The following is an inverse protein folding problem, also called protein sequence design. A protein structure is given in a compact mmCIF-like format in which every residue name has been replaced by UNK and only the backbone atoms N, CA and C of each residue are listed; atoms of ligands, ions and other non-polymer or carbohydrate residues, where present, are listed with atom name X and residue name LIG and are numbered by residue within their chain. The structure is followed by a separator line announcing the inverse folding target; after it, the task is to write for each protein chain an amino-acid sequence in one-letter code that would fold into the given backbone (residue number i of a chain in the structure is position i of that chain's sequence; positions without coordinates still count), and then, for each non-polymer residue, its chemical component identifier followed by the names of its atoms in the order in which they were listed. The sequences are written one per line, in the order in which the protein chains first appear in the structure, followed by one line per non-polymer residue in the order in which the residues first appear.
data_IF_415538715873
#
_entry.id   IF_415538715873
#
_cell.length_a   1.000
_cell.length_b   1.000
_cell.length_c   1.000
_cell.angle_alpha   90.00
_cell.angle_beta   90.00
_cell.angle_gamma   90.00
#
_symmetry.space_group_name_H-M   'P 1'
#
loop_
_entity.id
_entity.type
_entity.pdbx_description
1 polymer ?
#
# COMPACT_ATOMS: atom_id res chain seq x y z
N UNK A 1 30.72 12.93 18.24
CA UNK A 1 29.15 13.05 18.95
C UNK A 1 28.47 12.32 17.84
N UNK A 2 28.45 11.13 17.44
CA UNK A 2 27.50 10.36 16.72
C UNK A 2 25.94 10.92 16.72
N UNK A 3 25.64 11.67 16.20
CA UNK A 3 24.29 11.98 16.13
C UNK A 3 23.07 10.79 16.17
N UNK A 4 22.37 10.55 16.46
CA UNK A 4 21.79 9.15 16.54
C UNK A 4 20.65 9.76 15.69
N UNK A 5 20.36 9.72 14.33
CA UNK A 5 19.22 9.80 13.58
C UNK A 5 18.38 8.81 13.95
N UNK A 6 16.94 9.19 14.33
CA UNK A 6 15.91 8.72 14.41
C UNK A 6 15.65 8.21 12.77
N UNK A 7 15.01 6.64 13.17
CA UNK A 7 15.01 5.98 11.98
C UNK A 7 13.15 5.31 11.92
N UNK A 8 12.54 5.33 11.21
CA UNK A 8 11.07 5.03 11.33
C UNK A 8 11.20 3.83 10.20
N UNK A 9 10.75 2.90 10.96
CA UNK A 9 10.80 1.68 9.76
C UNK A 9 9.36 0.90 9.72
N UNK A 10 8.99 0.69 8.48
CA UNK A 10 7.91 -0.16 8.39
C UNK A 10 7.62 -1.68 8.04
N UNK A 11 7.78 -2.27 8.34
CA UNK A 11 7.72 -3.55 8.02
C UNK A 11 5.92 -4.35 7.40
N UNK A 12 6.28 -4.70 6.83
CA UNK A 12 4.88 -5.25 5.86
C UNK A 12 5.03 -6.99 5.71
N UNK A 13 3.67 -7.41 5.78
CA UNK A 13 4.20 -9.02 5.73
C UNK A 13 3.03 -9.73 4.72
N UNK A 14 3.31 -10.23 3.68
CA UNK A 14 2.15 -10.44 3.16
C UNK A 14 2.71 -12.25 2.99
N UNK A 15 1.04 -12.68 2.67
CA UNK A 15 1.30 -14.89 2.62
C UNK A 15 1.01 -14.50 1.32
N UNK A 16 2.15 -15.37 0.93
CA UNK A 16 2.71 -16.04 -0.56
C UNK A 16 1.66 -16.65 -0.88
N UNK A 17 1.87 -16.89 -2.58
CA UNK A 17 1.16 -18.44 -2.78
C UNK A 17 2.30 -19.19 -2.65
N UNK A 18 2.04 -19.97 -1.26
CA UNK A 18 2.84 -20.92 -0.63
C UNK A 18 3.02 -21.91 -1.85
N UNK A 19 2.08 -22.87 -2.35
CA UNK A 19 2.26 -23.82 -3.15
C UNK A 19 3.43 -23.56 -4.42
N UNK A 20 4.06 -22.03 -5.08
CA UNK A 20 4.86 -21.81 -6.19
C UNK A 20 6.32 -21.22 -4.76
N UNK A 21 5.65 -20.50 -3.58
CA UNK A 21 6.80 -20.29 -2.71
C UNK A 21 7.59 -20.80 -2.67
N UNK A 22 7.50 -21.86 -2.03
CA UNK A 22 7.99 -23.20 -1.29
C UNK A 22 8.92 -24.03 -2.26
N UNK A 23 9.30 -23.72 -3.38
CA UNK A 23 10.14 -24.12 -4.36
C UNK A 23 11.20 -23.16 -5.25
N UNK A 24 10.89 -21.77 -4.57
CA UNK A 24 11.75 -20.92 -4.94
C UNK A 24 13.11 -20.21 -3.96
N UNK A 25 14.09 -20.54 -4.80
CA UNK A 25 15.17 -20.13 -3.49
C UNK A 25 15.07 -18.84 -2.46
N UNK A 26 15.42 -18.37 -1.77
CA UNK A 26 15.46 -17.42 -0.93
C UNK A 26 16.09 -16.37 -1.19
N UNK A 27 15.55 -14.91 -1.72
CA UNK A 27 15.74 -13.76 -2.28
C UNK A 27 15.75 -12.21 -1.16
N UNK A 28 16.78 -11.48 -1.31
CA UNK A 28 16.65 -10.53 -0.71
C UNK A 28 16.95 -9.32 -2.08
N UNK A 29 16.60 -8.32 -1.75
CA UNK A 29 16.80 -7.00 -3.12
C UNK A 29 16.81 -5.79 -2.00
N UNK A 30 17.38 -4.94 -2.09
CA UNK A 30 18.07 -3.97 -1.70
C UNK A 30 17.04 -2.70 -2.96
N UNK A 31 16.09 -2.12 -2.62
CA UNK A 31 16.04 -0.69 -3.44
C UNK A 31 16.12 0.86 -3.04
N UNK A 32 16.35 1.69 -3.43
CA UNK A 32 16.57 3.04 -3.47
C UNK A 32 15.36 3.77 -3.67
N UNK A 33 15.34 4.90 -2.91
CA UNK A 33 13.75 5.60 -3.14
C UNK A 33 13.73 5.74 -4.65
N UNK A 34 14.64 6.34 -5.23
CA UNK A 34 15.10 6.46 -6.45
C UNK A 34 15.02 5.56 -7.42
N UNK A 35 14.83 4.57 -7.43
CA UNK A 35 14.72 3.00 -8.49
C UNK A 35 13.08 2.84 -8.88
N UNK A 36 12.07 3.53 -7.47
CA UNK A 36 10.78 3.65 -7.82
C UNK A 36 10.09 4.95 -9.24
N UNK A 37 9.54 4.23 -9.72
CA UNK A 37 8.96 5.18 -10.97
C UNK A 37 7.99 6.21 -10.42
N UNK A 38 8.06 7.69 -10.17
CA UNK A 38 6.82 8.49 -9.49
C UNK A 38 6.38 9.39 -10.87
N UNK A 39 5.07 9.55 -10.83
CA UNK A 39 4.11 10.25 -11.72
C UNK A 39 3.36 11.53 -11.10
N UNK A 40 2.96 12.39 -11.54
CA UNK A 40 2.29 13.59 -10.76
C UNK A 40 0.95 13.71 -11.78
N UNK A 41 0.02 14.02 -11.30
CA UNK A 41 -1.49 13.97 -11.65
C UNK A 41 -2.26 14.57 -10.80
N UNK A 42 -2.99 16.04 -10.60
CA UNK A 42 -3.61 16.69 -10.39
C UNK A 42 -3.34 16.94 -8.97
N UNK A 43 -1.90 17.48 -8.56
CA UNK A 43 -1.84 17.68 -7.20
C UNK A 43 -1.76 16.78 -6.46
N UNK A 44 -1.32 15.43 -6.81
CA UNK A 44 -1.13 13.77 -6.25
C UNK A 44 0.17 13.74 -7.41
N UNK A 45 1.18 13.52 -6.30
CA UNK A 45 2.47 12.73 -6.69
C UNK A 45 2.40 11.32 -6.41
N UNK A 46 2.45 10.46 -7.03
CA UNK A 46 2.57 8.67 -6.83
C UNK A 46 3.75 8.17 -7.43
N UNK A 47 4.30 7.34 -6.13
CA UNK A 47 5.39 6.58 -6.25
C UNK A 47 4.92 5.11 -6.39
N UNK A 48 5.54 4.57 -7.25
CA UNK A 48 4.99 3.07 -7.51
C UNK A 48 6.04 2.42 -6.85
N UNK A 49 5.93 2.10 -5.73
CA UNK A 49 6.71 0.16 -5.38
C UNK A 49 6.40 -0.70 -5.77
N UNK A 50 4.67 -1.15 -5.63
CA UNK A 50 5.07 -2.24 -6.34
C UNK A 50 3.80 -2.20 -7.30
N UNK A 51 3.69 -3.27 -8.71
CA UNK A 51 2.66 -3.59 -9.13
C UNK A 51 3.09 -4.22 -9.85
N UNK A 52 2.07 -5.11 -11.23
CA UNK A 52 2.74 -5.85 -12.70
C UNK A 52 3.69 -5.31 -13.23
N UNK A 53 4.20 -4.03 -13.22
CA UNK A 53 5.11 -3.43 -14.24
C UNK A 53 6.28 -3.40 -13.51
N UNK A 54 6.54 -2.99 -12.40
CA UNK A 54 7.19 -2.81 -11.83
C UNK A 54 8.63 -3.75 -11.15
N UNK A 55 9.82 -3.24 -10.46
CA UNK A 55 10.63 -4.23 -10.41
C UNK A 55 10.65 -4.92 -9.19
N UNK A 56 10.27 -4.52 -8.12
CA UNK A 56 9.42 -5.31 -6.68
C UNK A 56 8.53 -6.12 -7.43
N UNK A 57 8.88 -7.57 -6.98
CA UNK A 57 8.08 -8.61 -7.63
C UNK A 57 7.80 -9.08 -6.29
N UNK A 58 6.80 -9.02 -5.85
CA UNK A 58 5.75 -10.12 -4.90
C UNK A 58 5.31 -11.61 -5.04
N UNK A 59 5.70 -12.62 -4.23
CA UNK A 59 5.00 -13.95 -4.15
C UNK A 59 3.27 -13.87 -4.02
N UNK A 60 3.00 -12.89 -3.94
CA UNK A 60 1.68 -12.59 -3.49
C UNK A 60 1.27 -11.90 -4.64
N UNK A 61 -0.37 -12.81 -5.21
CA UNK A 61 -0.74 -12.24 -6.61
C UNK A 61 -1.33 -10.85 -6.45
N UNK A 62 -1.23 -9.90 -7.29
CA UNK A 62 -2.34 -8.96 -7.56
C UNK A 62 -1.87 -7.76 -6.31
N UNK A 63 -1.09 -7.85 -5.53
CA UNK A 63 -0.67 -6.77 -4.90
C UNK A 63 -0.31 -5.33 -5.52
N UNK A 64 -0.91 -4.45 -5.06
CA UNK A 64 -0.07 -3.41 -5.29
C UNK A 64 0.70 -2.02 -4.36
N UNK A 65 1.44 -1.61 -4.66
CA UNK A 65 2.08 -0.91 -3.28
C UNK A 65 2.09 0.53 -3.85
N UNK A 66 1.64 1.81 -2.87
CA UNK A 66 1.83 2.79 -3.63
C UNK A 66 2.46 4.10 -2.34
N UNK A 67 3.36 5.13 -3.04
CA UNK A 67 2.94 6.55 -1.36
C UNK A 67 2.65 6.86 -2.70
N UNK A 68 1.92 8.05 -2.08
CA UNK A 68 1.12 9.37 -1.98
C UNK A 68 1.23 10.46 -1.88
N UNK A 69 1.75 11.06 -2.04
CA UNK A 69 1.84 12.61 -1.87
C UNK A 69 0.69 13.75 -2.44
N UNK A 70 -0.51 14.08 -1.19
CA UNK A 70 -1.43 15.38 -1.56
C UNK A 70 -0.92 16.28 -1.48
N UNK A 71 -1.39 17.34 -1.94
CA UNK A 71 -1.46 18.50 -1.65
C UNK A 71 -2.72 18.61 -0.74
N UNK A 72 -2.64 19.80 -0.17
CA UNK A 72 -3.91 20.40 0.50
C UNK A 72 -4.84 20.92 -0.84
N UNK A 73 -6.25 20.09 -0.07
CA UNK A 73 -7.13 20.34 -1.30
C UNK A 73 -8.11 19.12 -0.95
N UNK A 74 -9.06 18.87 -1.95
CA UNK A 74 -9.82 18.30 -2.17
C UNK A 74 -9.50 17.09 -3.81
N UNK A 75 -9.64 16.07 -3.24
CA UNK A 75 -8.92 15.12 -4.10
C UNK A 75 -9.74 13.62 -4.42
N UNK A 76 -10.16 13.37 -6.00
CA UNK A 76 -10.60 12.00 -5.97
C UNK A 76 -9.81 10.76 -6.26
N UNK A 77 -10.28 9.72 -5.30
CA UNK A 77 -9.40 9.19 -5.48
C UNK A 77 -10.83 7.91 -6.05
N UNK A 78 -9.88 6.69 -6.72
CA UNK A 78 -10.40 5.78 -7.23
C UNK A 78 -10.31 4.44 -5.91
N UNK A 79 -11.62 4.04 -5.76
CA UNK A 79 -11.19 2.55 -4.78
C UNK A 79 -11.70 1.59 -5.54
N UNK A 80 -10.25 0.77 -6.06
CA UNK A 80 -10.97 -0.67 -7.52
C UNK A 80 -11.09 -1.17 -6.76
N UNK A 81 -12.16 -1.71 -7.69
CA UNK A 81 -13.25 -3.22 -7.19
C UNK A 81 -12.96 -4.22 -6.78
N UNK A 82 -13.80 -5.08 -6.26
CA UNK A 82 -13.12 -6.69 -5.18
C UNK A 82 -11.68 -6.35 -4.49
N UNK A 83 -11.23 -5.00 -4.36
CA UNK A 83 -10.22 -5.04 -3.36
C UNK A 83 -9.96 -4.10 -2.27
N UNK A 84 -9.03 -4.63 -1.19
CA UNK A 84 -9.51 -3.85 0.11
C UNK A 84 -8.07 -2.93 -0.30
N UNK A 85 -8.67 -2.00 0.06
CA UNK A 85 -7.26 -0.26 0.26
C UNK A 85 -6.73 -0.47 1.52
N UNK A 86 -6.06 -0.80 2.11
CA UNK A 86 -5.41 -0.72 3.07
C UNK A 86 -4.10 1.00 3.43
N UNK A 87 -4.87 1.67 3.79
CA UNK A 87 -4.10 3.29 3.90
C UNK A 87 -3.86 3.62 5.29
N UNK A 88 -1.91 3.75 5.45
CA UNK A 88 -1.08 4.23 6.56
C UNK A 88 -1.10 5.84 6.20
N UNK A 89 -1.12 6.58 7.15
CA UNK A 89 -1.05 8.09 7.15
C UNK A 89 0.51 8.11 7.84
N UNK A 90 1.43 8.40 7.01
CA UNK A 90 2.67 8.73 7.23
C UNK A 90 3.30 10.19 7.64
N UNK A 91 2.41 11.05 7.11
CA UNK A 91 2.37 12.87 7.55
C UNK A 91 1.52 12.97 7.06
N UNK A 92 0.77 14.35 7.78
CA UNK A 92 0.13 15.38 7.78
C UNK A 92 -1.43 14.54 7.69
N UNK A 93 -2.60 15.68 7.70
CA UNK A 93 -3.90 15.00 7.45
C UNK A 93 -4.80 14.77 6.41
N UNK A 94 -5.74 13.30 6.85
CA UNK A 94 -6.69 12.86 5.53
C UNK A 94 -8.00 13.12 5.93
N UNK A 95 -9.04 13.57 5.99
CA UNK A 95 -10.59 12.97 5.55
C UNK A 95 -11.00 12.85 4.78
N UNK A 96 -11.69 11.23 5.15
CA UNK A 96 -12.87 10.72 4.50
C UNK A 96 -13.92 10.20 5.31
N UNK A 97 -15.14 10.34 4.33
CA UNK A 97 -16.69 10.26 4.23
C UNK A 97 -16.42 11.08 6.28
N UNK A 98 -16.28 11.85 6.70
CA UNK A 98 -16.05 12.88 7.28
C UNK A 98 -15.42 12.59 8.91
N UNK A 99 -14.48 11.53 8.57
CA UNK A 99 -13.42 11.07 9.67
C UNK A 99 -12.17 11.49 9.48
N UNK A 100 -11.74 12.26 9.98
CA UNK A 100 -9.93 12.81 10.47
C UNK A 100 -9.12 12.06 10.79
N UNK A 101 -8.56 11.45 10.01
CA UNK A 101 -6.73 10.76 9.89
C UNK A 101 -5.97 11.61 10.41
N UNK A 102 -5.23 11.06 11.17
CA UNK A 102 -3.56 11.86 11.82
C UNK A 102 -2.88 10.83 11.02
N UNK A 103 -1.19 11.61 11.43
CA UNK A 103 0.21 10.94 11.17
C UNK A 103 -0.36 9.28 12.26
N UNK A 104 0.19 8.21 11.69
CA UNK A 104 0.19 6.96 12.43
C UNK A 104 -1.23 6.36 12.63
N UNK A 105 -2.37 6.90 11.94
CA UNK A 105 -3.51 6.30 11.59
C UNK A 105 -3.54 5.49 10.20
N UNK A 106 -4.26 4.31 10.47
CA UNK A 106 -4.96 3.54 9.87
C UNK A 106 -6.31 3.71 9.11
N UNK A 107 -6.53 2.64 8.04
CA UNK A 107 -7.77 2.49 7.15
C UNK A 107 -7.69 1.79 6.33
N UNK A 108 -8.81 0.52 6.34
CA UNK A 108 -9.13 -0.15 5.41
C UNK A 108 -10.33 0.13 4.65
N UNK A 109 -10.13 0.34 3.31
CA UNK A 109 -11.42 1.26 2.18
C UNK A 109 -11.77 -0.48 1.77
N UNK A 110 -13.17 -0.98 1.47
CA UNK A 110 -13.63 -2.00 0.53
C UNK A 110 -14.03 -1.46 -1.28
N UNK A 111 -13.28 -2.08 -1.69
CA UNK A 111 -13.74 -1.35 -2.98
C UNK A 111 -14.94 -1.73 -3.43
N UNK A 112 -15.54 -1.49 -3.67
CA UNK A 112 -16.89 -1.27 -5.01
C UNK A 112 -16.82 -0.23 -6.16
N UNK A 113 -15.93 0.22 -6.51
CA UNK A 113 -15.61 0.73 -8.01
C UNK A 113 -16.26 1.93 -7.65
N UNK A 114 -15.99 2.65 -6.88
CA UNK A 114 -16.40 4.00 -5.86
C UNK A 114 -15.08 5.27 -6.30
N UNK A 115 -15.63 6.12 -6.71
CA UNK A 115 -15.08 7.20 -6.10
C UNK A 115 -15.05 7.77 -4.95
N UNK A 116 -13.82 7.58 -4.37
CA UNK A 116 -14.58 8.54 -2.85
C UNK A 116 -13.30 9.87 -2.58
N UNK A 117 -14.10 10.84 -2.48
CA UNK A 117 -13.44 12.61 -2.07
C UNK A 117 -12.96 12.54 -0.77
N UNK A 118 -11.55 13.07 -0.81
CA UNK A 118 -10.88 13.17 0.41
C UNK A 118 -10.42 14.55 0.51
N UNK A 119 -10.19 14.75 1.58
CA UNK A 119 -9.88 16.00 2.36
C UNK A 119 -8.66 16.08 2.96
N UNK A 120 -7.35 16.72 2.32
CA UNK A 120 -5.83 16.82 2.69
C UNK A 120 -5.12 18.33 2.62
N UNK A 121 -4.60 17.69 3.99
CA UNK A 121 -3.52 18.79 4.52
C UNK A 121 -1.54 18.17 4.15
N UNK A 122 -1.34 18.92 3.28
CA UNK A 122 0.26 18.34 2.82
C UNK A 122 0.34 16.73 3.46
N UNK A 123 -0.95 15.85 2.97
CA UNK A 123 -0.78 14.59 3.44
C UNK A 123 -0.13 13.71 2.84
N UNK A 124 0.95 12.89 3.62
CA UNK A 124 1.82 11.34 3.00
C UNK A 124 0.99 9.96 2.85
N UNK A 125 0.10 9.55 2.49
CA UNK A 125 0.10 8.53 2.79
C UNK A 125 0.81 6.95 1.95
N UNK A 126 0.94 5.28 2.70
CA UNK A 126 1.31 4.70 2.26
C UNK A 126 -0.16 3.42 1.84
N UNK A 127 -0.10 3.25 0.60
CA UNK A 127 -1.35 2.40 0.13
C UNK A 127 -0.79 0.96 -0.14
N UNK A 128 -1.37 0.29 0.25
CA UNK A 128 -1.87 -1.14 0.05
C UNK A 128 -2.59 -1.98 -1.04
N UNK A 129 -3.17 -2.50 -2.20
CA UNK A 129 -3.86 -2.47 -3.11
C UNK A 129 -3.81 -3.97 -2.81
N UNK A 130 -5.11 -4.78 -2.52
CA UNK A 130 -4.96 -6.14 -1.99
C UNK A 130 -6.34 -7.00 -2.46
N UNK A 131 -6.07 -8.04 -3.13
CA UNK A 131 -7.51 -8.55 -3.80
C UNK A 131 -8.56 -8.83 -2.70
N UNK A 132 -9.62 -8.93 -2.82
CA UNK A 132 -10.31 -9.73 -1.72
C UNK A 132 -10.41 -11.21 -1.66
N UNK A 133 -10.27 -11.42 -2.76
CA UNK A 133 -10.47 -12.87 -3.30
C UNK A 133 -8.86 -13.36 -4.34
N UNK A 134 -8.54 -14.06 -3.54
CA UNK A 134 -7.30 -14.93 -4.16
C UNK A 134 -7.40 -16.33 -4.59
N UNK A 135 -6.83 -15.65 -6.40
CA UNK A 135 -6.88 -17.25 -7.04
C UNK A 135 -5.84 -18.40 -6.08
N UNK A 136 -5.63 -18.67 -4.91
CA UNK A 136 -4.85 -19.38 -3.77
C UNK A 136 -5.27 -19.39 -2.66
N UNK A 137 -4.88 -20.34 -1.94
CA UNK A 137 -5.39 -21.03 -0.50
C UNK A 137 -4.00 -20.19 -0.14
N UNK A 138 -4.53 -19.44 1.40
CA UNK A 138 -3.74 -18.70 1.84
C UNK A 138 -2.83 -20.01 3.03
N UNK A 139 -1.59 -19.40 3.71
CA UNK A 139 -1.12 -20.44 4.71
C UNK A 139 -2.19 -21.13 5.76
N UNK A 140 -3.18 -20.18 5.93
CA UNK A 140 -4.34 -20.36 6.99
C UNK A 140 -5.63 -21.18 6.70
N UNK A 141 -5.92 -20.64 5.48
CA UNK A 141 -6.86 -21.64 4.61
C UNK A 141 -6.34 -23.33 4.42
N UNK A 142 -5.20 -23.49 4.40
CA UNK A 142 -4.43 -24.97 4.00
C UNK A 142 -4.32 -25.57 5.47
N UNK A 143 -4.31 -24.71 6.69
CA UNK A 143 -3.98 -25.33 7.60
C UNK A 143 -4.70 -25.21 8.82
N UNK A 144 -5.94 -24.79 8.02
CA UNK A 144 -7.23 -24.52 9.39
C UNK A 144 -7.31 -25.99 9.43
N UNK A 145 -7.36 -26.02 10.77
CA UNK A 145 -8.08 -27.30 10.98
C UNK A 145 -9.56 -27.05 11.99
N UNK A 146 -10.05 -27.51 11.51
CA UNK A 146 -11.41 -27.63 11.71
C UNK A 146 -11.87 -28.24 12.98
#
# INVERSE_FOLDING_TARGET
ERLKAKSEIFQIWFDPNIQESLYKDPHYHDFKSTDFKSYENKEIKTKVISNEKNQLKLDSNNIEIYEHLFENGSHDINIKKDSYHSIFILSGTLSVDQKDLNKGDFVIVEGDDLQKTIITKSCKVFEIISPINLSYKTYAQIHSIN
#
